data_IF_968779804257
#
_entry.id   IF_968779804257
#
_cell.length_a   1.000
_cell.length_b   1.000
_cell.length_c   1.000
_cell.angle_alpha   90.00
_cell.angle_beta   90.00
_cell.angle_gamma   90.00
#
_symmetry.space_group_name_H-M   'P 1'
#
loop_
_entity.id
_entity.type
_entity.pdbx_description
1 polymer ?
#
# COMPACT_ATOMS: atom_id res chain seq x y z
N UNK A 1 12.80 -5.59 4.90
CA UNK A 1 12.62 -5.53 3.32
C UNK A 1 13.61 -4.34 2.94
N UNK A 2 14.90 -4.42 2.20
CA UNK A 2 15.83 -4.07 1.27
C UNK A 2 15.17 -2.58 0.49
N UNK A 3 15.34 -2.20 0.32
CA UNK A 3 15.07 -1.08 -0.74
C UNK A 3 15.62 -1.32 -2.33
N UNK A 4 16.04 -2.32 -2.88
CA UNK A 4 15.62 -3.36 -3.74
C UNK A 4 14.49 -3.30 -4.21
N UNK A 5 13.74 -3.61 -2.86
CA UNK A 5 12.47 -4.40 -3.82
C UNK A 5 11.22 -3.08 -3.53
N UNK A 6 11.69 -1.48 -2.77
CA UNK A 6 10.72 -0.79 -3.47
C UNK A 6 10.45 -0.45 -4.54
N UNK A 7 12.03 -0.14 -5.42
CA UNK A 7 12.36 0.47 -6.65
C UNK A 7 12.05 -0.66 -7.65
N UNK A 8 11.65 -1.96 -7.45
CA UNK A 8 10.63 -2.63 -8.31
C UNK A 8 9.53 -2.16 -8.86
N UNK A 9 8.54 -2.29 -7.22
CA UNK A 9 7.41 -1.52 -7.31
C UNK A 9 7.13 0.14 -8.49
N UNK A 10 8.42 0.72 -7.58
CA UNK A 10 8.32 2.25 -8.01
C UNK A 10 8.07 2.30 -9.74
N UNK A 11 8.93 0.72 -10.28
CA UNK A 11 9.60 1.27 -12.15
C UNK A 11 8.82 0.28 -12.11
N UNK A 12 7.68 -0.37 -11.67
CA UNK A 12 6.87 -1.26 -11.98
C UNK A 12 5.91 -0.20 -13.59
N UNK A 13 5.59 -0.88 -14.65
CA UNK A 13 5.04 -0.45 -15.80
C UNK A 13 3.68 -0.23 -16.05
N UNK A 14 3.17 -1.23 -14.81
CA UNK A 14 1.57 -1.29 -15.07
C UNK A 14 1.27 -0.37 -13.82
N UNK A 15 2.13 0.40 -12.82
CA UNK A 15 1.90 1.46 -11.86
C UNK A 15 0.49 0.52 -10.09
N UNK A 16 0.34 1.53 -9.56
CA UNK A 16 0.38 1.17 -8.42
C UNK A 16 -1.57 0.80 -8.45
N UNK A 17 -2.12 0.95 -9.26
CA UNK A 17 -3.65 1.00 -10.00
C UNK A 17 -3.70 -0.99 -9.90
N UNK A 18 -2.87 -1.02 -10.93
CA UNK A 18 -3.04 -2.67 -11.57
C UNK A 18 -1.85 -3.72 -10.36
N UNK A 19 -0.96 -3.31 -9.56
CA UNK A 19 -0.06 -3.93 -8.92
C UNK A 19 -0.39 -4.33 -7.82
N UNK A 20 -1.36 -3.25 -6.63
CA UNK A 20 -1.78 -3.56 -5.33
C UNK A 20 -2.89 -4.52 -5.11
N UNK A 21 -3.62 -4.14 -6.36
CA UNK A 21 -5.02 -5.77 -5.98
C UNK A 21 -4.12 -6.74 -6.13
N UNK A 22 -3.13 -7.06 -7.14
CA UNK A 22 -2.57 -8.30 -7.07
C UNK A 22 -1.90 -8.84 -5.59
N UNK A 23 -1.12 -7.50 -4.83
CA UNK A 23 -0.61 -8.78 -3.62
C UNK A 23 -1.20 -9.20 -2.33
N UNK A 24 -0.42 -9.85 -1.46
CA UNK A 24 -1.03 -10.37 -0.63
C UNK A 24 -1.24 -9.39 0.78
N UNK A 25 -2.11 -9.82 1.73
CA UNK A 25 -2.30 -8.65 2.85
C UNK A 25 -1.03 -8.34 3.09
N UNK A 26 -0.10 -9.34 3.80
CA UNK A 26 1.49 -9.67 4.17
C UNK A 26 2.31 -8.68 3.29
N UNK A 27 2.26 -8.59 1.86
CA UNK A 27 3.27 -7.98 0.63
C UNK A 27 2.68 -6.58 0.94
N UNK A 28 1.42 -6.24 1.06
CA UNK A 28 0.53 -4.80 1.36
C UNK A 28 1.23 -4.68 2.37
N UNK A 29 0.81 -4.85 3.20
CA UNK A 29 1.37 -3.89 4.14
C UNK A 29 2.95 -3.89 5.13
N UNK A 30 3.73 -4.97 4.18
CA UNK A 30 5.22 -4.74 4.08
C UNK A 30 5.83 -3.52 3.55
N UNK A 31 5.15 -3.41 1.78
CA UNK A 31 5.29 -2.32 1.05
C UNK A 31 4.65 -0.76 1.79
N UNK A 32 3.39 -0.85 1.99
CA UNK A 32 3.31 0.52 3.46
C UNK A 32 4.41 0.64 4.14
N UNK A 33 4.67 -0.05 4.95
CA UNK A 33 6.23 0.17 6.06
C UNK A 33 7.18 0.79 4.95
N UNK A 34 7.75 -0.18 4.03
CA UNK A 34 8.84 0.41 3.39
C UNK A 34 8.77 1.51 2.51
N UNK A 35 7.70 1.82 1.85
CA UNK A 35 7.12 3.47 1.55
C UNK A 35 7.15 4.37 2.31
N UNK A 36 6.47 3.85 3.65
CA UNK A 36 6.55 5.06 4.98
C UNK A 36 8.24 5.64 5.48
N UNK A 37 8.67 4.65 5.58
CA UNK A 37 10.68 4.50 5.76
C UNK A 37 11.03 5.31 4.55
N UNK A 38 10.69 5.41 3.03
CA UNK A 38 11.24 5.90 1.92
C UNK A 38 10.40 7.46 2.05
N UNK A 39 9.15 7.88 2.10
CA UNK A 39 8.95 9.49 2.41
C UNK A 39 9.50 9.54 4.09
N UNK A 40 10.21 9.21 4.87
CA UNK A 40 10.80 9.70 5.53
C UNK A 40 12.37 9.97 5.20
N UNK A 41 12.70 10.29 4.06
CA UNK A 41 13.82 10.20 3.84
C UNK A 41 14.31 11.80 3.80
N UNK A 42 14.97 12.27 3.42
CA UNK A 42 15.31 14.17 3.15
C UNK A 42 14.88 13.77 1.64
N UNK A 43 15.28 12.69 0.65
CA UNK A 43 15.22 12.52 -0.29
C UNK A 43 14.66 11.63 -0.90
N UNK A 44 13.03 11.53 -0.98
CA UNK A 44 12.11 10.24 -1.00
C UNK A 44 12.65 9.84 -2.67
N UNK A 45 11.97 8.79 -2.81
CA UNK A 45 12.04 8.17 -4.16
C UNK A 45 10.63 8.31 -4.96
N UNK A 46 11.28 9.07 -6.12
CA UNK A 46 10.07 9.50 -7.29
C UNK A 46 8.82 8.39 -6.91
N UNK A 47 7.92 8.62 -7.38
CA UNK A 47 6.72 8.15 -7.08
C UNK A 47 6.11 7.39 -5.96
N UNK A 48 6.58 7.56 -4.82
CA UNK A 48 7.12 6.53 -3.53
C UNK A 48 5.73 7.39 -2.87
N UNK A 49 5.26 8.33 -2.76
CA UNK A 49 4.03 9.25 -2.00
C UNK A 49 2.66 8.89 -2.95
N UNK A 50 2.75 8.61 -4.16
CA UNK A 50 1.65 8.35 -4.85
C UNK A 50 1.01 6.85 -5.22
N UNK A 51 2.35 5.83 -4.92
CA UNK A 51 2.62 4.79 -4.41
C UNK A 51 1.53 4.39 -3.09
N UNK A 52 2.13 5.44 -1.98
CA UNK A 52 1.66 5.02 -0.42
C UNK A 52 0.59 5.39 -0.39
N UNK A 53 -0.09 6.74 -1.19
CA UNK A 53 -1.37 6.90 -1.27
C UNK A 53 -1.84 5.86 -1.71
N UNK A 54 -2.14 5.05 -2.80
CA UNK A 54 -2.61 4.53 -3.45
C UNK A 54 -2.89 2.72 -2.19
N UNK A 55 -1.67 2.54 -1.98
CA UNK A 55 -1.61 1.75 -0.80
C UNK A 55 -2.03 1.39 0.63
N UNK A 56 -2.68 2.71 0.71
CA UNK A 56 -3.44 2.84 1.95
C UNK A 56 -4.67 2.92 1.62
N UNK A 57 -5.31 3.34 0.53
CA UNK A 57 -6.70 3.24 -0.10
C UNK A 57 -7.17 1.80 -0.06
N UNK A 58 -5.87 1.16 -0.98
CA UNK A 58 -6.33 -0.70 -1.14
C UNK A 58 -6.43 -0.99 0.47
N UNK A 59 -5.55 -1.10 1.66
CA UNK A 59 -6.06 -1.35 2.39
C UNK A 59 -7.24 -1.21 3.24
N UNK A 60 -7.59 0.31 3.17
CA UNK A 60 -8.82 0.78 3.69
C UNK A 60 -9.80 -0.08 2.71
N UNK A 61 -9.76 -0.41 1.95
CA UNK A 61 -11.00 -1.33 0.69
C UNK A 61 -10.83 -2.29 0.95
N UNK A 62 -9.96 -3.24 1.50
CA UNK A 62 -10.18 -4.67 1.88
C UNK A 62 -10.01 -5.05 3.31
N UNK A 63 -10.27 -3.64 4.35
CA UNK A 63 -10.76 -3.92 5.60
C UNK A 63 -12.12 -3.78 5.42
N UNK A 64 -12.59 -2.67 4.86
CA UNK A 64 -14.15 -2.91 4.56
C UNK A 64 -14.79 -3.23 3.83
N UNK A 65 -14.24 -4.17 3.55
CA UNK A 65 -14.78 -5.76 2.56
C UNK A 65 -14.91 -7.10 3.84
N UNK A 66 -14.32 -6.67 4.82
CA UNK A 66 -14.52 -8.09 6.11
C UNK A 66 -15.68 -7.77 6.43
N UNK A 67 -16.11 -9.14 6.59
CA UNK A 67 -17.93 -8.72 7.18
C UNK A 67 -18.16 -8.14 8.36
N UNK A 68 -16.57 -8.23 9.12
CA UNK A 68 -16.91 -7.92 10.82
C UNK A 68 -17.04 -6.27 10.97
N UNK A 69 -17.56 -5.43 10.57
CA UNK A 69 -18.41 -4.28 10.39
C UNK A 69 -18.89 -3.83 10.23
N UNK A 70 -20.42 -5.18 9.74
CA UNK A 70 -21.37 -4.72 9.85
C UNK A 70 -22.46 -5.17 10.77
N UNK A 71 -22.36 -5.10 11.91
CA UNK A 71 -22.30 -5.42 13.58
C UNK A 71 -22.14 -4.34 14.46
N UNK A 72 -22.78 -3.68 14.15
CA UNK A 72 -23.72 -2.52 15.28
C UNK A 72 -24.19 -0.76 15.36
N UNK A 73 -25.17 -1.00 15.08
CA UNK A 73 -26.19 0.58 14.92
C UNK A 73 -27.75 0.23 14.43
N UNK A 74 -28.00 -0.60 14.88
CA UNK A 74 -29.76 -0.47 15.14
C UNK A 74 -30.27 -0.69 16.21
N UNK A 75 -30.28 -0.15 17.53
CA UNK A 75 -31.21 -0.19 18.47
C UNK A 75 -32.27 1.14 18.86
#
# INVERSE_FOLDING_TARGET
MNGSKLNHYLNDPRGPEEVLPTLTAAELANLLDVLYQNLDKPEPDFGAQAWYEMAVEESCRRSAGSPDSAAHGVA
#
